data_IF_086930894067
#
_entry.id   IF_086930894067
#
_cell.length_a   1.000
_cell.length_b   1.000
_cell.length_c   1.000
_cell.angle_alpha   90.00
_cell.angle_beta   90.00
_cell.angle_gamma   90.00
#
_symmetry.space_group_name_H-M   'P 1'
#
loop_
_entity.id
_entity.type
_entity.pdbx_description
1 polymer ?
#
# COMPACT_ATOMS: atom_id res chain seq x y z
N UNK A 1 40.16 85.15 -5.72
CA UNK A 1 39.50 84.40 -6.51
C UNK A 1 39.29 82.87 -6.27
N UNK A 2 40.56 82.45 -5.22
CA UNK A 2 40.56 80.72 -4.88
C UNK A 2 39.27 80.99 -3.34
N UNK A 3 38.90 81.72 -2.99
CA UNK A 3 38.10 81.29 -1.68
C UNK A 3 36.73 81.23 -1.84
N UNK A 4 36.07 81.31 -3.22
CA UNK A 4 34.54 81.20 -4.05
C UNK A 4 34.79 79.72 -4.25
N UNK A 5 35.57 79.15 -5.08
CA UNK A 5 35.56 77.76 -5.20
C UNK A 5 36.08 76.82 -4.15
N UNK A 6 36.17 77.20 -2.95
CA UNK A 6 36.67 76.12 -2.09
C UNK A 6 35.13 75.95 -1.66
N UNK A 7 34.41 77.04 -1.67
CA UNK A 7 33.18 77.09 -0.81
C UNK A 7 31.63 76.33 -1.73
N UNK A 8 31.98 76.24 -3.24
CA UNK A 8 30.98 75.57 -3.98
C UNK A 8 31.45 74.19 -3.66
N UNK A 9 32.84 73.96 -3.78
CA UNK A 9 33.17 72.74 -3.26
C UNK A 9 32.59 71.79 -2.43
N UNK A 10 32.30 72.68 -1.42
CA UNK A 10 32.22 72.10 0.14
C UNK A 10 30.89 71.79 -0.27
N UNK A 11 30.05 72.89 -0.54
CA UNK A 11 28.43 72.88 -1.03
C UNK A 11 27.88 71.53 -1.45
N UNK A 12 28.82 71.25 -2.78
CA UNK A 12 28.69 70.24 -3.76
C UNK A 12 28.31 68.88 -2.92
N UNK A 13 29.87 69.08 -2.22
CA UNK A 13 30.34 67.65 -1.06
C UNK A 13 28.96 67.53 0.17
N UNK A 14 28.65 68.78 0.69
CA UNK A 14 27.34 68.44 1.48
C UNK A 14 26.26 67.84 0.72
N UNK A 15 25.54 68.46 -0.07
CA UNK A 15 24.91 68.15 -0.95
C UNK A 15 24.88 66.25 -1.79
N UNK A 16 25.81 66.18 -2.42
CA UNK A 16 26.01 64.95 -2.52
C UNK A 16 26.08 64.06 -1.18
N UNK A 17 26.53 64.28 0.34
CA UNK A 17 26.64 63.38 1.13
C UNK A 17 25.11 63.07 1.70
N UNK A 18 24.09 64.06 1.52
CA UNK A 18 22.54 64.38 1.75
C UNK A 18 22.11 63.04 0.89
N UNK A 19 22.06 63.37 -0.56
CA UNK A 19 21.75 62.60 -1.59
C UNK A 19 22.20 60.82 -1.22
N UNK A 20 23.40 60.60 -0.85
CA UNK A 20 23.72 59.49 -0.44
C UNK A 20 22.84 58.92 0.72
N UNK A 21 22.92 60.10 1.76
CA UNK A 21 22.21 59.36 3.14
C UNK A 21 20.75 58.95 2.55
N UNK A 22 19.58 59.75 1.76
CA UNK A 22 18.84 60.15 1.25
C UNK A 22 18.12 58.12 0.43
N UNK A 23 19.16 58.27 -0.47
CA UNK A 23 19.25 56.61 -1.16
C UNK A 23 19.32 55.50 -0.14
N UNK A 24 20.45 55.71 0.52
CA UNK A 24 20.44 54.60 1.58
C UNK A 24 19.60 54.30 2.99
N UNK A 25 18.78 55.30 3.39
CA UNK A 25 17.33 55.43 4.04
C UNK A 25 16.31 55.01 3.12
N UNK A 26 16.00 55.03 1.93
CA UNK A 26 15.29 54.47 0.60
C UNK A 26 15.60 52.79 0.97
N UNK A 27 16.20 52.96 0.31
CA UNK A 27 16.64 51.43 0.54
C UNK A 27 16.72 50.33 1.59
N UNK A 28 17.04 51.11 3.02
CA UNK A 28 16.86 50.49 4.07
C UNK A 28 15.11 49.83 4.66
N UNK A 29 14.55 51.11 4.50
CA UNK A 29 13.33 51.15 4.18
C UNK A 29 12.25 50.06 3.38
N UNK A 30 12.90 49.72 2.37
CA UNK A 30 12.34 49.49 1.24
C UNK A 30 12.28 47.47 1.47
N UNK A 31 13.52 47.64 2.24
CA UNK A 31 14.26 46.43 2.99
C UNK A 31 13.47 45.85 4.04
N UNK A 32 12.82 46.55 4.71
CA UNK A 32 12.56 46.16 5.96
C UNK A 32 10.76 45.51 5.65
N UNK A 33 10.46 46.54 4.18
CA UNK A 33 8.80 46.28 3.91
C UNK A 33 8.50 44.76 2.96
N UNK A 34 10.15 44.86 2.43
CA UNK A 34 10.60 43.42 1.60
C UNK A 34 10.13 42.15 2.98
N UNK A 35 11.07 42.37 3.81
CA UNK A 35 10.93 41.42 5.15
C UNK A 35 9.81 40.62 5.55
N UNK A 36 8.70 41.99 5.56
CA UNK A 36 7.07 42.07 6.09
C UNK A 36 6.19 41.27 5.36
N UNK A 37 6.49 41.53 4.26
CA UNK A 37 5.58 41.13 2.87
C UNK A 37 5.79 39.71 2.38
N UNK A 38 5.32 38.77 2.74
CA UNK A 38 5.40 37.33 2.49
C UNK A 38 4.56 36.72 1.60
N UNK A 39 3.64 37.35 1.35
CA UNK A 39 2.36 37.03 0.54
C UNK A 39 2.08 37.92 -0.98
N UNK A 40 2.27 38.99 -0.54
CA UNK A 40 1.92 39.98 -1.42
C UNK A 40 3.09 41.17 -1.62
N UNK A 41 3.65 41.04 -3.02
CA UNK A 41 4.07 42.36 -3.20
C UNK A 41 4.27 43.64 -3.23
N UNK A 42 2.82 44.05 -3.79
CA UNK A 42 2.06 44.95 -4.07
C UNK A 42 2.63 46.23 -3.21
N UNK A 43 2.75 46.11 -1.62
CA UNK A 43 3.19 47.08 -0.69
C UNK A 43 4.41 47.55 -1.12
N UNK A 44 4.87 46.84 -1.57
CA UNK A 44 6.63 47.15 -1.92
C UNK A 44 6.95 47.33 -3.16
N UNK A 45 5.55 47.31 -4.16
CA UNK A 45 6.14 47.75 -5.41
C UNK A 45 5.82 49.44 -5.54
N UNK A 46 4.93 49.37 -4.76
CA UNK A 46 3.68 50.65 -3.88
C UNK A 46 5.05 51.82 -3.53
N UNK A 47 5.70 51.07 -2.64
CA UNK A 47 6.84 51.76 -1.60
C UNK A 47 8.19 52.15 -3.16
N UNK A 48 8.67 51.32 -3.68
CA UNK A 48 9.34 51.37 -4.26
C UNK A 48 8.96 52.77 -5.67
N UNK A 49 8.24 52.43 -6.04
CA UNK A 49 7.47 53.27 -7.03
C UNK A 49 7.38 54.68 -6.48
N UNK A 50 6.94 55.12 -5.12
CA UNK A 50 7.19 56.39 -4.24
C UNK A 50 8.59 56.83 -3.88
N UNK A 51 9.43 56.11 -3.63
CA UNK A 51 10.77 56.67 -3.78
C UNK A 51 11.35 57.09 -4.46
N UNK A 52 11.07 56.37 -5.94
CA UNK A 52 11.56 56.58 -7.38
C UNK A 52 11.24 57.54 -7.66
N UNK A 53 9.93 57.76 -7.60
CA UNK A 53 9.29 59.38 -8.02
C UNK A 53 9.77 60.26 -7.37
N UNK A 54 10.03 60.34 -5.83
CA UNK A 54 10.38 61.42 -4.77
C UNK A 54 12.06 61.93 -4.94
N UNK A 55 12.85 60.65 -5.32
CA UNK A 55 14.67 60.88 -5.36
C UNK A 55 14.72 61.15 -6.87
N UNK A 56 13.93 60.77 -7.82
CA UNK A 56 14.01 61.38 -9.63
C UNK A 56 13.84 62.25 -9.66
N UNK A 57 12.91 63.04 -8.87
CA UNK A 57 12.11 63.77 -9.47
C UNK A 57 11.21 63.61 -10.49
N UNK A 58 10.41 62.72 -10.72
CA UNK A 58 9.40 62.54 -11.70
C UNK A 58 8.25 62.36 -11.59
N UNK A 59 7.21 62.77 -11.38
CA UNK A 59 6.03 62.66 -10.56
C UNK A 59 5.51 61.68 -11.08
N UNK A 60 5.75 60.57 -12.34
CA UNK A 60 4.72 59.77 -12.54
C UNK A 60 5.65 58.10 -12.79
N UNK A 61 5.25 57.11 -12.33
CA UNK A 61 5.96 56.04 -12.66
C UNK A 61 5.06 54.47 -13.00
N UNK A 62 5.81 53.69 -13.59
CA UNK A 62 4.51 52.18 -13.69
C UNK A 62 5.55 51.16 -13.35
N UNK A 63 5.21 50.00 -12.90
CA UNK A 63 6.15 49.05 -12.86
C UNK A 63 5.09 48.17 -13.79
N UNK A 64 5.35 47.36 -14.69
CA UNK A 64 5.30 46.31 -15.46
C UNK A 64 5.34 44.83 -14.95
N UNK A 65 5.20 43.88 -15.08
CA UNK A 65 5.58 42.64 -15.10
C UNK A 65 5.24 41.81 -16.18
N UNK A 66 6.14 40.67 -16.45
CA UNK A 66 5.64 39.86 -17.84
C UNK A 66 4.98 38.59 -17.32
N UNK A 67 3.91 38.32 -18.17
CA UNK A 67 2.89 37.73 -17.71
C UNK A 67 3.12 36.13 -17.80
N UNK A 68 2.72 34.98 -17.59
CA UNK A 68 3.00 34.13 -17.64
C UNK A 68 3.54 33.03 -18.84
N UNK A 69 2.96 33.98 -19.54
CA UNK A 69 3.12 33.20 -21.04
C UNK A 69 4.35 34.17 -21.75
N UNK A 70 5.50 34.65 -21.38
CA UNK A 70 5.66 35.96 -21.73
C UNK A 70 5.46 36.55 -23.23
N UNK A 71 4.64 37.11 -23.21
CA UNK A 71 3.42 37.38 -24.51
C UNK A 71 3.45 38.96 -24.16
N UNK A 72 3.19 39.57 -23.87
CA UNK A 72 2.97 40.87 -23.08
C UNK A 72 3.54 41.25 -21.56
N UNK A 73 3.20 42.23 -21.16
CA UNK A 73 3.36 42.86 -19.97
C UNK A 73 2.62 43.61 -19.35
N UNK A 74 1.94 43.75 -18.18
CA UNK A 74 1.16 44.15 -17.52
C UNK A 74 1.22 44.54 -16.23
N UNK A 75 0.39 45.95 -16.30
CA UNK A 75 0.72 46.77 -15.21
C UNK A 75 0.39 46.33 -13.49
N UNK A 76 0.98 46.48 -12.74
CA UNK A 76 0.83 45.57 -11.64
C UNK A 76 1.33 46.77 -10.50
N UNK A 77 2.04 47.57 -10.88
CA UNK A 77 1.73 49.34 -9.74
C UNK A 77 1.77 50.03 -10.26
N UNK A 78 1.44 51.30 -10.50
CA UNK A 78 1.84 52.93 -10.65
C UNK A 78 1.15 54.07 -9.72
N UNK A 79 2.24 55.29 -10.09
CA UNK A 79 1.87 56.41 -9.22
C UNK A 79 1.83 57.41 -10.35
N UNK A 80 0.97 58.49 -10.16
CA UNK A 80 0.82 59.19 -10.63
C UNK A 80 0.17 59.26 -12.09
N UNK A 81 0.09 58.45 -13.03
CA UNK A 81 -0.37 57.73 -14.07
C UNK A 81 -1.60 58.13 -14.22
N UNK A 82 -2.44 59.03 -15.08
CA UNK A 82 -3.77 59.35 -15.24
C UNK A 82 -4.20 57.80 -15.20
N UNK A 83 -5.88 57.98 -14.69
CA UNK A 83 -7.02 56.72 -14.43
C UNK A 83 -6.69 56.31 -16.21
N UNK A 84 -7.38 56.86 -16.99
CA UNK A 84 -7.75 56.90 -18.59
C UNK A 84 -7.04 56.14 -19.20
N UNK A 85 -5.24 56.28 -18.75
CA UNK A 85 -4.16 55.29 -19.53
C UNK A 85 -4.02 54.13 -18.99
N UNK A 86 -4.06 54.22 -17.57
CA UNK A 86 -4.24 52.94 -16.70
C UNK A 86 -5.43 51.83 -17.15
N UNK A 87 -6.47 52.45 -18.13
CA UNK A 87 -7.25 51.58 -18.26
C UNK A 87 -6.96 50.65 -19.42
N UNK A 88 -6.55 51.95 -20.09
CA UNK A 88 -6.50 51.63 -22.06
C UNK A 88 -5.23 50.76 -21.72
N UNK A 89 -3.98 50.78 -20.80
CA UNK A 89 -3.20 49.76 -20.97
C UNK A 89 -3.11 48.60 -19.92
N UNK A 90 -4.27 48.35 -19.30
CA UNK A 90 -5.03 47.25 -18.94
C UNK A 90 -6.09 46.52 -19.88
N UNK A 91 -6.46 47.04 -21.11
CA UNK A 91 -7.03 46.50 -21.77
C UNK A 91 -6.28 46.40 -23.42
N UNK A 92 -5.49 47.26 -23.15
CA UNK A 92 -4.58 46.67 -24.49
C UNK A 92 -3.19 46.35 -23.90
N UNK A 93 -2.83 45.59 -23.44
CA UNK A 93 -1.15 44.84 -22.72
C UNK A 93 -0.17 45.65 -23.72
N UNK A 94 1.01 45.80 -23.29
CA UNK A 94 2.02 46.53 -24.01
C UNK A 94 2.44 44.72 -24.59
N UNK A 95 2.60 45.21 -26.22
CA UNK A 95 3.14 43.89 -26.51
C UNK A 95 4.73 43.94 -26.69
N UNK A 96 5.06 42.47 -26.40
CA UNK A 96 6.62 41.74 -26.44
C UNK A 96 7.39 42.43 -27.84
N UNK A 97 7.02 44.06 -28.49
CA UNK A 97 7.67 43.42 -29.52
C UNK A 97 8.79 45.01 -29.09
N UNK A 98 9.73 45.19 -29.62
CA UNK A 98 10.56 46.23 -29.25
C UNK A 98 10.58 47.31 -30.16
N UNK A 99 10.07 46.80 -31.51
CA UNK A 99 9.64 48.43 -32.67
C UNK A 99 8.19 49.16 -31.81
N UNK A 100 7.45 48.20 -31.53
CA UNK A 100 6.37 48.90 -30.83
C UNK A 100 6.76 49.09 -28.99
N UNK A 101 7.48 48.75 -28.55
CA UNK A 101 7.22 49.16 -27.13
C UNK A 101 8.37 49.92 -26.43
N UNK A 102 9.08 50.74 -25.43
CA UNK A 102 10.16 50.68 -25.15
C UNK A 102 10.36 50.06 -24.49
N UNK A 103 9.35 49.97 -23.31
CA UNK A 103 9.36 48.79 -22.15
C UNK A 103 9.93 47.45 -22.61
N UNK A 104 8.96 47.35 -23.87
CA UNK A 104 9.64 45.64 -24.57
C UNK A 104 11.04 45.40 -24.75
N UNK A 105 11.12 46.76 -25.16
CA UNK A 105 13.09 47.17 -25.80
C UNK A 105 13.85 46.65 -24.62
N UNK A 106 13.82 47.51 -23.26
CA UNK A 106 14.32 47.03 -22.28
C UNK A 106 14.75 45.92 -21.94
N UNK A 107 13.45 45.18 -21.46
CA UNK A 107 13.59 44.38 -21.27
C UNK A 107 13.87 43.07 -22.00
N UNK A 108 13.73 43.34 -23.31
CA UNK A 108 14.50 41.90 -24.36
C UNK A 108 16.21 42.76 -24.45
N UNK A 109 16.16 43.67 -24.75
CA UNK A 109 17.95 44.23 -24.61
C UNK A 109 18.41 43.95 -22.98
N UNK A 110 17.59 43.85 -21.70
CA UNK A 110 18.20 43.81 -20.48
C UNK A 110 18.97 44.75 -20.46
N UNK A 111 18.99 46.24 -20.88
CA UNK A 111 19.53 47.08 -20.37
C UNK A 111 18.66 48.85 -20.33
N UNK A 112 18.77 49.28 -19.18
CA UNK A 112 18.10 50.87 -19.59
C UNK A 112 17.68 51.20 -20.96
N UNK A 113 16.97 51.65 -20.85
CA UNK A 113 16.63 52.50 -22.06
C UNK A 113 15.96 54.23 -21.58
N UNK A 114 16.50 54.81 -22.27
CA UNK A 114 16.31 56.19 -22.03
C UNK A 114 16.07 57.30 -23.17
N UNK A 115 14.62 58.13 -23.52
CA UNK A 115 14.21 58.46 -24.24
C UNK A 115 13.63 59.84 -24.07
N UNK A 116 14.72 60.96 -24.43
CA UNK A 116 14.17 62.41 -24.14
C UNK A 116 13.30 62.90 -24.65
N UNK A 117 12.45 62.56 -25.62
CA UNK A 117 11.28 63.79 -26.17
C UNK A 117 10.55 62.00 -27.12
N UNK A 118 9.25 61.35 -26.48
CA UNK A 118 8.64 60.52 -27.05
C UNK A 118 8.19 61.13 -28.10
N UNK A 119 7.52 62.01 -28.70
CA UNK A 119 6.66 62.92 -29.57
C UNK A 119 7.64 63.21 -31.08
N UNK A 120 8.95 63.09 -30.70
CA UNK A 120 9.90 63.50 -31.47
C UNK A 120 10.01 61.93 -32.01
N UNK A 121 10.21 60.93 -31.95
CA UNK A 121 10.49 59.39 -32.12
C UNK A 121 9.46 59.29 -33.11
N UNK A 122 10.14 58.28 -34.15
CA UNK A 122 9.78 58.05 -35.58
C UNK A 122 7.56 57.35 -35.19
N UNK A 123 8.06 56.51 -34.05
CA UNK A 123 7.15 55.20 -33.90
C UNK A 123 6.36 56.36 -33.33
N UNK A 124 6.00 57.52 -33.08
CA UNK A 124 5.11 58.07 -32.79
C UNK A 124 4.38 58.73 -34.18
N UNK A 125 5.47 59.07 -35.10
CA UNK A 125 4.51 59.90 -35.69
C UNK A 125 4.10 58.95 -37.34
N UNK A 126 4.92 57.27 -37.16
CA UNK A 126 4.17 56.21 -37.39
C UNK A 126 2.48 55.36 -36.87
N UNK A 127 2.56 56.74 -35.88
CA UNK A 127 0.54 56.11 -34.93
C UNK A 127 0.77 55.34 -34.68
N UNK A 128 2.06 54.45 -34.25
CA UNK A 128 1.39 53.29 -33.72
C UNK A 128 0.88 53.40 -31.81
N UNK A 129 -0.81 52.66 -31.52
CA UNK A 129 -1.35 52.86 -30.67
C UNK A 129 -1.25 52.92 -29.51
N UNK A 130 0.02 52.07 -29.07
CA UNK A 130 0.86 52.53 -27.50
C UNK A 130 1.63 53.60 -26.99
N UNK A 131 2.43 54.00 -28.40
CA UNK A 131 3.25 55.53 -28.22
C UNK A 131 1.90 56.49 -28.73
N UNK A 132 1.20 56.56 -28.99
CA UNK A 132 -0.06 57.54 -28.93
C UNK A 132 -0.59 57.63 -27.65
N UNK A 133 -1.11 56.29 -27.24
CA UNK A 133 -1.47 56.67 -25.45
C UNK A 133 -0.62 57.16 -24.42
N UNK A 134 0.92 56.99 -24.75
CA UNK A 134 1.92 57.60 -23.57
C UNK A 134 1.86 58.92 -24.31
N UNK A 135 2.17 59.68 -25.39
CA UNK A 135 2.09 60.52 -25.80
C UNK A 135 0.60 61.72 -25.58
N UNK A 136 -0.33 61.22 -26.20
CA UNK A 136 -1.60 62.07 -26.27
C UNK A 136 -2.57 62.10 -25.19
N UNK A 137 -2.88 60.79 -24.39
CA UNK A 137 -3.31 60.49 -23.73
C UNK A 137 -2.79 61.09 -22.42
N UNK A 138 -1.73 59.95 -22.05
CA UNK A 138 -0.87 60.33 -20.80
C UNK A 138 -0.16 61.73 -20.76
N UNK A 139 0.39 62.29 -21.97
CA UNK A 139 1.35 63.56 -22.12
C UNK A 139 2.60 63.65 -21.95
N UNK A 140 3.27 61.49 -22.15
CA UNK A 140 4.75 61.83 -21.04
C UNK A 140 5.52 62.45 -22.51
N UNK A 141 6.91 62.55 -22.11
CA UNK A 141 8.09 63.39 -23.18
C UNK A 141 9.19 62.76 -23.11
N UNK A 142 9.41 62.26 -21.74
CA UNK A 142 10.52 61.98 -21.60
C UNK A 142 10.74 60.11 -20.89
N UNK A 143 10.88 59.14 -20.85
CA UNK A 143 10.63 58.33 -20.45
C UNK A 143 12.39 57.53 -20.29
N UNK A 144 12.08 56.95 -18.87
CA UNK A 144 13.21 55.87 -18.83
C UNK A 144 12.48 54.45 -17.85
N UNK A 145 13.14 53.93 -18.87
CA UNK A 145 12.87 51.92 -18.85
C UNK A 145 13.89 51.11 -18.27
N UNK A 146 13.73 50.67 -17.01
CA UNK A 146 14.77 49.81 -16.21
C UNK A 146 14.30 48.64 -16.54
N UNK A 147 15.14 47.08 -16.54
CA UNK A 147 14.65 46.09 -16.62
C UNK A 147 14.61 45.58 -15.09
N UNK A 148 13.58 44.27 -14.74
CA UNK A 148 13.77 43.73 -13.59
C UNK A 148 14.14 42.46 -13.93
N UNK A 149 15.72 42.18 -13.76
CA UNK A 149 16.49 41.16 -14.29
C UNK A 149 16.67 40.07 -12.86
N UNK A 150 15.96 39.03 -12.99
CA UNK A 150 16.33 37.92 -12.09
C UNK A 150 17.19 36.95 -12.88
N UNK A 151 17.79 36.57 -12.20
CA UNK A 151 18.97 35.88 -12.78
C UNK A 151 20.11 36.27 -14.12
N UNK A 152 19.62 35.56 -15.30
CA UNK A 152 19.59 35.62 -16.46
C UNK A 152 18.22 35.78 -17.14
N UNK A 153 17.01 35.92 -16.77
CA UNK A 153 15.96 36.66 -16.93
C UNK A 153 15.47 37.83 -16.57
N UNK A 154 15.23 38.81 -17.57
CA UNK A 154 14.01 39.87 -17.59
C UNK A 154 12.51 39.85 -17.22
N UNK A 155 11.77 39.85 -16.04
CA UNK A 155 10.82 39.52 -15.52
C UNK A 155 9.92 40.54 -15.29
N UNK A 156 10.53 41.75 -15.78
CA UNK A 156 9.52 43.28 -15.86
C UNK A 156 10.60 44.43 -15.74
N UNK A 157 9.64 45.67 -16.01
CA UNK A 157 10.41 46.92 -16.14
C UNK A 157 9.54 48.13 -15.22
N UNK A 158 10.41 48.87 -14.16
CA UNK A 158 10.30 50.13 -13.59
C UNK A 158 10.12 51.15 -15.02
N UNK A 159 9.30 51.89 -15.68
CA UNK A 159 9.06 53.26 -15.93
C UNK A 159 9.03 54.26 -15.25
N UNK A 160 9.57 55.18 -15.52
CA UNK A 160 9.65 56.64 -14.62
C UNK A 160 9.88 57.76 -15.96
N UNK A 161 8.35 58.51 -15.84
CA UNK A 161 8.23 59.39 -16.78
C UNK A 161 7.78 61.31 -16.37
N UNK A 162 8.27 61.83 -17.49
CA UNK A 162 8.19 63.26 -17.52
C UNK A 162 6.57 63.76 -17.97
N UNK A 163 6.21 65.05 -18.13
CA UNK A 163 5.31 65.68 -19.28
C UNK A 163 6.13 66.84 -19.74
N UNK A 164 7.57 66.95 -19.43
CA UNK A 164 8.14 68.10 -19.87
C UNK A 164 9.72 67.49 -20.86
N UNK A 165 10.18 67.86 -21.39
CA UNK A 165 11.39 67.10 -21.92
C UNK A 165 12.33 67.69 -21.37
N UNK A 166 12.95 66.99 -20.08
CA UNK A 166 13.83 66.80 -19.37
C UNK A 166 14.73 65.07 -18.92
N UNK A 167 15.71 65.32 -19.53
CA UNK A 167 16.67 64.12 -19.53
C UNK A 167 16.80 63.88 -17.97
N UNK A 168 16.64 61.88 -17.66
CA UNK A 168 17.44 61.70 -16.53
C UNK A 168 18.66 62.04 -16.53
N UNK A 169 19.39 62.16 -15.04
CA UNK A 169 20.93 61.96 -14.92
C UNK A 169 21.41 60.55 -14.48
N UNK A 170 22.55 60.56 -14.77
CA UNK A 170 23.20 59.46 -14.38
C UNK A 170 22.84 58.63 -13.18
N UNK A 171 22.91 59.38 -12.23
CA UNK A 171 22.60 58.97 -10.87
C UNK A 171 21.82 58.73 -10.40
N UNK A 172 20.24 59.90 -11.13
CA UNK A 172 18.84 58.87 -11.50
C UNK A 172 18.62 57.22 -11.95
N UNK A 173 19.31 57.54 -12.97
CA UNK A 173 19.51 56.02 -13.38
C UNK A 173 19.95 55.10 -12.73
N UNK A 174 21.12 55.30 -12.15
CA UNK A 174 21.38 53.93 -11.29
C UNK A 174 20.85 53.75 -9.89
N UNK A 175 20.03 54.84 -9.45
CA UNK A 175 19.18 54.90 -8.44
C UNK A 175 17.65 54.03 -8.97
N UNK A 176 17.75 54.27 -10.02
CA UNK A 176 16.41 53.32 -10.79
C UNK A 176 16.85 51.64 -10.95
N UNK A 177 17.87 51.74 -11.52
CA UNK A 177 18.71 50.27 -11.54
C UNK A 177 18.92 49.54 -10.01
N UNK A 178 19.05 50.45 -8.54
CA UNK A 178 19.28 49.85 -7.46
C UNK A 178 17.69 49.58 -7.25
N UNK A 179 16.38 49.97 -7.48
CA UNK A 179 14.75 50.11 -6.91
C UNK A 179 14.38 48.45 -8.38
N UNK A 180 14.70 48.69 -9.02
CA UNK A 180 14.92 47.10 -10.20
C UNK A 180 15.10 46.30 -9.45
N UNK A 181 16.40 46.35 -8.95
CA UNK A 181 17.06 45.09 -7.90
C UNK A 181 16.11 45.04 -6.84
N UNK A 182 15.74 45.62 -5.97
CA UNK A 182 14.90 45.45 -5.25
C UNK A 182 13.36 44.96 -5.60
N UNK A 183 13.02 45.25 -6.04
CA UNK A 183 11.90 44.36 -6.66
C UNK A 183 11.97 43.39 -7.30
N UNK A 184 13.03 42.98 -7.74
CA UNK A 184 12.70 41.22 -8.03
C UNK A 184 13.32 40.41 -7.11
N UNK A 185 13.80 41.00 -5.80
CA UNK A 185 14.12 39.89 -4.53
C UNK A 185 12.90 40.06 -4.13
N UNK A 186 11.56 41.06 -4.21
CA UNK A 186 10.77 41.12 -3.75
C UNK A 186 9.74 40.22 -4.35
N UNK A 187 9.48 39.83 -5.66
CA UNK A 187 8.96 39.44 -6.06
C UNK A 187 8.94 37.92 -5.96
N UNK A 188 10.78 37.90 -6.31
CA UNK A 188 11.35 36.35 -5.85
C UNK A 188 10.60 35.46 -4.45
N UNK A 189 10.64 36.49 -3.36
CA UNK A 189 10.55 36.19 -2.40
C UNK A 189 9.14 35.94 -1.94
N UNK A 190 8.11 36.56 -2.54
CA UNK A 190 6.70 36.08 -2.45
C UNK A 190 6.49 34.56 -3.21
N UNK A 191 7.03 34.59 -4.43
CA UNK A 191 6.91 33.46 -5.29
C UNK A 191 7.41 32.64 -4.68
N UNK A 192 8.48 32.41 -3.73
CA UNK A 192 8.86 31.07 -2.98
C UNK A 192 8.24 30.56 -1.81
N UNK A 193 7.83 32.02 -1.25
CA UNK A 193 6.96 31.69 -0.37
C UNK A 193 5.26 30.92 -0.66
N UNK A 194 4.72 31.23 -1.37
CA UNK A 194 3.75 30.72 -2.34
C UNK A 194 3.80 29.60 -2.52
N UNK A 195 5.11 28.99 -3.24
CA UNK A 195 5.59 27.64 -3.35
C UNK A 195 5.75 26.47 -2.06
N UNK A 196 6.65 27.24 -1.34
CA UNK A 196 6.81 26.69 -0.32
C UNK A 196 4.81 26.39 0.24
N UNK A 197 4.20 27.15 0.42
CA UNK A 197 3.10 27.01 1.10
C UNK A 197 1.88 26.00 0.74
N UNK A 198 2.34 25.85 -0.76
CA UNK A 198 1.77 24.74 -1.71
C UNK A 198 2.13 23.50 -1.48
N UNK A 199 3.57 23.26 -1.37
CA UNK A 199 4.57 21.75 -0.83
C UNK A 199 3.98 21.75 0.34
N UNK A 200 4.04 22.54 1.35
CA UNK A 200 3.67 22.24 2.61
C UNK A 200 2.23 21.41 2.95
N UNK A 201 0.90 22.49 2.12
CA UNK A 201 -0.17 21.57 1.97
C UNK A 201 -0.35 20.18 1.58
N UNK A 202 0.43 20.07 -0.04
CA UNK A 202 0.83 18.80 -0.22
C UNK A 202 1.06 17.50 0.41
N UNK A 203 2.29 17.80 1.22
CA UNK A 203 2.58 16.66 2.39
C UNK A 203 2.11 16.65 3.32
N UNK A 204 1.12 17.36 3.49
CA UNK A 204 0.00 17.55 4.62
C UNK A 204 -0.88 16.28 4.41
N UNK A 205 -1.28 16.59 3.11
CA UNK A 205 -2.27 16.02 2.90
C UNK A 205 -1.60 14.51 2.60
N UNK A 206 -0.71 13.83 1.79
CA UNK A 206 0.19 12.89 2.07
C UNK A 206 0.26 12.60 3.46
N UNK A 207 0.92 12.73 4.44
CA UNK A 207 1.18 12.37 5.82
C UNK A 207 -0.44 11.93 6.16
N UNK A 208 -1.44 12.67 5.87
CA UNK A 208 -2.93 12.52 6.82
C UNK A 208 -3.42 10.50 5.86
N UNK A 209 -2.92 10.86 4.62
CA UNK A 209 -3.23 10.08 3.57
C UNK A 209 -2.54 8.48 4.26
N UNK A 210 -1.39 8.65 4.09
CA UNK A 210 -0.58 7.66 5.02
C UNK A 210 -0.81 7.08 6.53
N UNK A 211 -0.95 7.88 7.41
CA UNK A 211 -1.73 7.33 9.09
C UNK A 211 -3.17 7.03 8.35
N UNK A 212 -3.90 7.38 7.57
CA UNK A 212 -5.18 6.15 7.36
C UNK A 212 -5.13 5.01 6.92
N UNK A 213 -3.69 4.52 5.90
CA UNK A 213 -3.41 3.34 5.15
C UNK A 213 -3.18 2.53 6.16
N UNK A 214 -1.78 3.40 7.28
CA UNK A 214 -1.32 2.27 8.37
C UNK A 214 -2.27 2.06 9.18
N UNK A 215 -3.41 2.62 9.78
CA UNK A 215 -4.33 2.21 10.48
C UNK A 215 -4.98 0.86 10.37
N UNK A 216 -5.65 1.18 8.75
CA UNK A 216 -6.47 0.26 7.85
C UNK A 216 -5.62 -1.01 8.17
N UNK A 217 -4.09 -0.86 7.24
CA UNK A 217 -3.23 -2.32 7.44
C UNK A 217 -2.96 -2.77 8.47
N UNK A 218 -3.00 -1.99 9.51
CA UNK A 218 -2.59 -2.58 11.06
C UNK A 218 -4.19 -3.60 11.48
N UNK A 219 -5.07 -2.42 10.94
CA UNK A 219 -6.19 -3.44 11.52
C UNK A 219 -6.38 -4.96 11.05
N UNK A 220 -6.09 -5.07 9.50
CA UNK A 220 -6.30 -5.85 8.38
C UNK A 220 -5.12 -7.15 8.71
N UNK A 221 -4.05 -6.53 9.20
CA UNK A 221 -2.85 -7.14 10.04
C UNK A 221 -3.66 -8.78 11.36
N UNK A 222 -3.83 -6.99 12.43
CA UNK A 222 -4.29 -7.96 13.38
C UNK A 222 -5.08 -9.39 13.09
N UNK A 223 -6.37 -8.95 12.19
CA UNK A 223 -7.57 -9.74 11.50
C UNK A 223 -6.86 -11.06 10.94
N UNK A 224 -5.84 -10.70 10.70
CA UNK A 224 -5.03 -12.08 10.02
C UNK A 224 -4.26 -13.07 10.73
N UNK A 225 -4.10 -12.05 11.47
CA UNK A 225 -3.49 -13.09 12.61
C UNK A 225 -4.07 -13.99 13.65
N UNK A 226 -5.13 -12.89 14.09
CA UNK A 226 -6.46 -13.72 14.47
C UNK A 226 -6.66 -14.94 14.20
N UNK A 227 -6.88 -15.09 13.03
CA UNK A 227 -7.32 -15.97 11.58
C UNK A 227 -6.76 -17.30 11.65
N UNK A 228 -5.07 -17.00 11.28
CA UNK A 228 -4.35 -17.96 11.42
C UNK A 228 -4.10 -18.42 12.80
N UNK A 229 -4.11 -17.75 14.23
CA UNK A 229 -4.04 -18.46 15.53
C UNK A 229 -5.13 -19.55 14.93
N UNK A 230 -6.29 -19.08 15.19
CA UNK A 230 -7.62 -20.07 15.12
C UNK A 230 -7.53 -20.93 14.24
N UNK A 231 -6.87 -21.12 13.08
CA UNK A 231 -6.57 -21.99 12.30
C UNK A 231 -5.28 -23.01 12.47
N UNK A 232 -4.29 -22.74 13.30
CA UNK A 232 -3.15 -23.31 13.95
C UNK A 232 -4.02 -24.03 15.09
N UNK A 233 -4.82 -23.64 15.90
CA UNK A 233 -5.51 -24.21 17.03
C UNK A 233 -5.85 -25.81 16.47
N UNK A 234 -6.69 -25.07 15.41
CA UNK A 234 -7.95 -26.33 14.64
C UNK A 234 -7.23 -27.00 14.22
N UNK A 235 -5.75 -26.59 13.11
CA UNK A 235 -5.17 -27.92 12.59
C UNK A 235 -4.12 -29.00 13.33
N UNK A 236 -4.29 -28.57 15.17
CA UNK A 236 -3.21 -29.64 15.77
C UNK A 236 -4.04 -30.77 16.03
N UNK A 237 -5.58 -30.23 16.24
CA UNK A 237 -6.47 -31.37 16.53
C UNK A 237 -7.01 -32.18 15.77
N UNK A 238 -7.11 -31.68 14.36
CA UNK A 238 -8.04 -32.31 13.25
C UNK A 238 -7.26 -32.22 12.15
N UNK A 239 -7.70 -33.30 10.92
CA UNK A 239 -7.08 -33.20 9.53
C UNK A 239 -7.42 -31.93 9.07
N UNK A 240 -6.28 -31.74 8.30
CA UNK A 240 -6.12 -30.47 7.55
C UNK A 240 -7.47 -30.07 6.85
N UNK A 241 -7.96 -30.71 6.02
CA UNK A 241 -9.52 -30.94 5.49
C UNK A 241 -10.00 -30.69 6.71
N UNK A 242 -10.55 -31.26 7.14
CA UNK A 242 -11.38 -30.61 8.36
C UNK A 242 -11.29 -29.55 8.95
N UNK A 243 -10.27 -28.85 9.36
CA UNK A 243 -10.17 -27.84 9.68
C UNK A 243 -10.57 -26.60 8.94
N UNK A 244 -9.96 -27.01 7.49
CA UNK A 244 -10.28 -25.84 6.72
C UNK A 244 -11.75 -25.74 5.98
N UNK A 245 -12.44 -26.87 6.51
CA UNK A 245 -14.06 -27.14 6.30
C UNK A 245 -14.49 -26.38 7.33
N UNK A 246 -14.64 -26.20 8.37
CA UNK A 246 -14.39 -25.81 9.72
C UNK A 246 -14.23 -23.74 9.53
N UNK A 247 -13.31 -23.49 8.77
CA UNK A 247 -12.79 -22.05 9.08
C UNK A 247 -13.96 -21.65 7.91
N UNK A 248 -14.04 -22.52 6.48
CA UNK A 248 -14.61 -21.69 5.38
C UNK A 248 -16.25 -21.73 6.00
N UNK A 249 -16.57 -22.76 6.52
CA UNK A 249 -18.22 -22.22 6.67
C UNK A 249 -18.28 -21.68 8.06
N UNK A 250 -17.35 -21.25 8.78
CA UNK A 250 -17.30 -20.53 10.01
C UNK A 250 -18.88 -20.87 11.27
N UNK A 251 -18.53 -22.59 11.11
CA UNK A 251 -19.82 -23.42 11.88
C UNK A 251 -18.49 -23.95 12.72
N UNK A 252 -18.73 -24.00 13.56
CA UNK A 252 -17.68 -24.67 15.07
C UNK A 252 -18.43 -25.51 15.47
N UNK A 253 -20.18 -25.74 15.38
CA UNK A 253 -20.85 -26.42 16.27
C UNK A 253 -20.97 -28.27 15.64
N UNK A 254 -19.88 -28.35 14.14
CA UNK A 254 -19.32 -29.49 13.95
C UNK A 254 -18.37 -30.37 15.21
N UNK A 255 -18.08 -29.41 15.85
CA UNK A 255 -16.91 -29.80 17.34
C UNK A 255 -17.87 -30.36 18.25
N UNK A 256 -18.93 -30.08 18.03
CA UNK A 256 -19.79 -30.51 19.34
C UNK A 256 -20.35 -31.75 19.41
N UNK A 257 -20.44 -32.40 20.35
CA UNK A 257 -20.50 -33.82 20.81
C UNK A 257 -22.09 -34.24 20.10
N UNK A 258 -22.19 -34.89 19.28
CA UNK A 258 -23.32 -35.56 18.24
C UNK A 258 -23.58 -37.10 17.72
N UNK A 259 -24.28 -37.78 17.69
CA UNK A 259 -25.17 -38.79 17.39
C UNK A 259 -24.55 -39.04 15.81
N UNK A 260 -23.89 -39.53 15.11
CA UNK A 260 -23.33 -40.02 13.69
C UNK A 260 -23.43 -41.57 13.37
N UNK A 261 -24.04 -41.54 12.30
CA UNK A 261 -23.86 -43.36 11.83
C UNK A 261 -23.07 -43.28 10.87
N UNK A 262 -21.47 -43.67 11.18
CA UNK A 262 -20.41 -43.99 11.23
C UNK A 262 -19.84 -45.41 10.86
N UNK A 263 -18.74 -45.83 9.83
CA UNK A 263 -18.68 -46.73 9.76
C UNK A 263 -17.03 -46.84 10.17
N UNK A 264 -16.67 -47.05 11.24
CA UNK A 264 -15.30 -47.13 11.69
C UNK A 264 -14.24 -48.82 11.30
N UNK A 265 -13.23 -48.44 11.22
CA UNK A 265 -12.16 -49.27 10.88
C UNK A 265 -10.85 -49.36 11.95
N UNK A 266 -10.29 -50.02 12.54
CA UNK A 266 -9.28 -50.66 13.29
C UNK A 266 -8.37 -51.34 12.42
N UNK A 267 -7.63 -51.07 12.58
CA UNK A 267 -6.17 -52.10 12.20
C UNK A 267 -4.81 -52.20 13.02
N UNK A 268 -4.34 -53.15 12.69
CA UNK A 268 -3.17 -53.10 13.66
C UNK A 268 -2.33 -54.30 13.29
N UNK A 269 -0.98 -54.27 14.02
CA UNK A 269 0.01 -54.87 13.66
C UNK A 269 -0.09 -56.52 14.42
N UNK A 270 -0.01 -57.43 14.22
CA UNK A 270 -0.22 -58.71 14.63
C UNK A 270 1.30 -59.25 15.04
N UNK A 271 1.59 -59.94 16.55
CA UNK A 271 2.69 -59.79 16.80
C UNK A 271 3.68 -58.62 17.35
N UNK A 272 3.28 -57.65 17.28
CA UNK A 272 3.75 -56.14 17.62
C UNK A 272 4.67 -56.49 19.20
N UNK A 273 3.67 -56.62 20.00
CA UNK A 273 4.85 -56.73 21.22
C UNK A 273 5.69 -57.75 21.56
N UNK A 274 5.13 -58.89 20.67
CA UNK A 274 6.83 -59.82 20.74
C UNK A 274 7.54 -59.60 20.18
N UNK A 275 7.52 -58.78 19.07
CA UNK A 275 8.67 -58.12 18.21
C UNK A 275 9.24 -56.64 19.20
N UNK A 276 8.72 -55.98 19.79
CA UNK A 276 9.17 -55.14 20.67
C UNK A 276 10.38 -55.42 21.98
N UNK A 277 9.73 -56.60 22.45
CA UNK A 277 10.44 -57.52 23.20
C UNK A 277 11.87 -58.23 22.79
N UNK A 278 11.92 -58.25 21.31
CA UNK A 278 12.59 -59.30 20.92
C UNK A 278 13.85 -58.61 19.87
N UNK A 279 13.86 -57.05 19.59
CA UNK A 279 14.37 -55.91 18.97
C UNK A 279 14.70 -54.81 19.74
N UNK A 280 15.90 -54.35 18.98
CA UNK A 280 16.36 -52.88 19.35
C UNK A 280 15.10 -51.76 19.83
N UNK A 281 15.05 -50.88 20.29
CA UNK A 281 14.25 -49.75 19.96
C UNK A 281 13.83 -48.96 18.92
N UNK A 282 15.22 -48.60 18.19
CA UNK A 282 15.65 -47.81 17.13
C UNK A 282 15.13 -48.96 15.98
N UNK A 283 15.07 -50.12 16.23
CA UNK A 283 14.56 -50.78 14.95
C UNK A 283 12.89 -50.81 14.60
N UNK A 284 12.30 -51.07 16.07
CA UNK A 284 11.26 -50.68 16.72
C UNK A 284 10.32 -49.61 15.82
N UNK A 285 11.52 -48.01 16.37
CA UNK A 285 10.48 -47.03 15.54
C UNK A 285 10.67 -47.01 14.22
N UNK A 286 11.70 -47.73 13.14
CA UNK A 286 11.56 -47.68 11.93
C UNK A 286 10.85 -48.45 11.39
N UNK A 287 10.30 -49.52 11.99
CA UNK A 287 9.21 -50.17 11.46
C UNK A 287 7.73 -49.30 11.98
N UNK A 288 7.89 -48.75 13.08
CA UNK A 288 6.30 -47.80 13.34
C UNK A 288 6.09 -46.64 12.39
N UNK A 289 7.42 -46.36 11.74
CA UNK A 289 7.34 -44.93 11.04
C UNK A 289 7.10 -45.55 9.86
N UNK A 290 7.90 -46.64 9.26
CA UNK A 290 7.35 -47.17 8.08
C UNK A 290 6.27 -47.72 7.92
N UNK A 291 5.57 -48.02 8.78
CA UNK A 291 3.80 -48.97 8.75
C UNK A 291 3.15 -47.33 8.85
N UNK A 292 3.52 -46.36 9.32
CA UNK A 292 2.15 -45.40 9.75
C UNK A 292 2.69 -44.08 8.66
N UNK A 293 3.63 -44.18 8.04
CA UNK A 293 4.09 -43.76 6.29
C UNK A 293 2.84 -44.08 5.23
N UNK A 294 3.20 -45.44 5.39
CA UNK A 294 2.29 -45.93 4.76
C UNK A 294 0.57 -46.16 4.54
N UNK A 295 0.30 -46.56 5.67
CA UNK A 295 -1.22 -46.35 6.33
C UNK A 295 -1.63 -45.11 6.05
N UNK A 296 -0.78 -43.87 6.81
CA UNK A 296 -1.41 -42.38 6.20
C UNK A 296 -1.55 -41.92 5.17
N UNK A 297 -0.97 -42.25 4.09
CA UNK A 297 -0.77 -42.23 2.76
C UNK A 297 -2.25 -42.77 2.11
N UNK A 298 -2.63 -44.37 2.25
CA UNK A 298 -3.47 -44.93 1.83
C UNK A 298 -4.75 -43.67 2.90
N UNK A 299 -5.10 -43.43 4.13
CA UNK A 299 -6.07 -43.11 4.50
C UNK A 299 -6.35 -41.90 4.09
N UNK A 300 -5.20 -41.11 3.30
CA UNK A 300 -5.46 -39.41 2.73
C UNK A 300 -5.88 -39.74 1.44
N UNK A 301 -5.51 -40.97 0.89
CA UNK A 301 -5.87 -40.79 -0.54
C UNK A 301 -7.22 -41.28 -0.81
N UNK A 302 -7.92 -42.02 0.52
CA UNK A 302 -9.46 -42.22 0.66
C UNK A 302 -10.31 -41.45 1.31
N UNK A 303 -9.42 -40.03 1.22
CA UNK A 303 -10.33 -38.49 2.30
C UNK A 303 -11.17 -39.22 3.78
N UNK A 304 -10.49 -40.48 4.35
CA UNK A 304 -10.70 -40.99 5.70
C UNK A 304 -10.21 -40.17 6.44
N UNK A 305 -10.54 -40.00 7.76
CA UNK A 305 -10.78 -39.18 9.03
C UNK A 305 -9.58 -40.33 9.94
N UNK A 306 -8.72 -39.72 10.25
CA UNK A 306 -7.70 -40.48 11.32
C UNK A 306 -8.16 -39.95 13.11
N UNK A 307 -8.75 -40.78 13.79
CA UNK A 307 -9.13 -40.59 14.97
C UNK A 307 -7.55 -40.89 16.23
N UNK A 308 -7.22 -42.58 15.91
CA UNK A 308 -6.80 -42.43 16.93
C UNK A 308 -5.30 -43.70 17.06
N UNK A 309 -4.07 -42.67 16.79
CA UNK A 309 -2.65 -43.69 16.97
C UNK A 309 -2.13 -43.99 18.67
N UNK A 310 -2.43 -45.63 18.80
CA UNK A 310 -1.76 -45.50 19.93
C UNK A 310 -0.69 -46.94 19.76
N UNK A 311 0.64 -46.59 19.45
CA UNK A 311 1.50 -47.88 19.28
C UNK A 311 1.53 -48.45 17.86
N UNK A 312 0.81 -49.57 17.67
CA UNK A 312 0.76 -49.89 16.41
C UNK A 312 -0.82 -49.72 15.90
N UNK A 313 -1.67 -49.85 16.88
CA UNK A 313 -3.15 -49.76 16.64
C UNK A 313 -3.48 -47.83 15.90
N UNK A 314 -4.63 -48.92 14.62
CA UNK A 314 -5.33 -47.05 14.69
C UNK A 314 -6.86 -47.51 14.04
N UNK A 315 -6.72 -46.29 14.62
CA UNK A 315 -8.37 -46.06 14.34
C UNK A 315 -9.10 -45.09 12.60
N UNK A 316 -10.04 -45.06 12.07
CA UNK A 316 -10.18 -44.65 11.05
C UNK A 316 -11.59 -44.67 10.97
N UNK A 317 -11.93 -43.45 11.19
CA UNK A 317 -13.45 -43.04 11.33
C UNK A 317 -14.03 -42.15 9.49
N UNK A 318 -15.33 -43.15 8.98
CA UNK A 318 -15.86 -42.34 7.98
C UNK A 318 -17.34 -42.14 8.39
N UNK A 319 -17.82 -40.80 7.45
CA UNK A 319 -18.89 -39.94 7.38
C UNK A 319 -19.20 -39.11 9.01
N UNK A 320 -18.02 -38.83 8.93
CA UNK A 320 -17.70 -38.31 10.48
C UNK A 320 -16.02 -37.27 10.58
N UNK A 321 -15.66 -36.58 10.82
CA UNK A 321 -16.83 -35.15 10.55
C UNK A 321 -17.07 -34.50 8.78
N UNK A 322 -16.14 -34.89 7.89
CA UNK A 322 -16.79 -35.28 6.54
C UNK A 322 -17.55 -36.46 6.02
N UNK A 323 -18.75 -36.02 5.65
CA UNK A 323 -19.75 -36.82 4.92
C UNK A 323 -19.60 -37.51 4.07
N UNK A 324 -19.99 -38.66 3.39
CA UNK A 324 -19.65 -39.53 2.60
C UNK A 324 -21.13 -40.42 1.79
N UNK A 325 -21.19 -40.74 0.93
CA UNK A 325 -22.00 -41.65 0.43
C UNK A 325 -22.23 -42.34 1.06
N UNK A 326 -21.11 -43.81 0.67
CA UNK A 326 -21.23 -45.02 1.54
C UNK A 326 -19.77 -45.65 2.43
N UNK A 327 -20.20 -45.04 3.62
CA UNK A 327 -19.00 -45.35 4.38
C UNK A 327 -18.77 -46.55 4.90
N UNK A 328 -19.51 -47.71 4.49
CA UNK A 328 -19.31 -49.08 5.09
C UNK A 328 -17.90 -49.12 3.80
N UNK A 329 -18.76 -49.34 2.27
CA UNK A 329 -17.77 -49.55 0.85
C UNK A 329 -16.58 -48.40 1.15
N UNK A 330 -16.29 -47.21 1.36
CA UNK A 330 -15.22 -46.60 1.71
C UNK A 330 -13.92 -47.25 2.82
N UNK A 331 -14.80 -47.72 3.96
CA UNK A 331 -14.11 -48.46 4.68
C UNK A 331 -13.37 -49.67 4.47
N UNK A 332 -14.55 -50.55 3.74
CA UNK A 332 -13.88 -52.09 3.23
C UNK A 332 -12.90 -51.37 1.71
N UNK A 333 -12.77 -50.41 1.16
CA UNK A 333 -12.20 -50.04 -0.09
C UNK A 333 -10.58 -50.04 0.68
N UNK A 334 -10.28 -48.84 1.73
CA UNK A 334 -9.68 -48.62 2.51
C UNK A 334 -8.52 -49.85 2.62
N UNK A 335 -9.46 -50.86 3.70
CA UNK A 335 -9.03 -51.94 4.35
C UNK A 335 -8.58 -53.04 3.75
N UNK A 336 -8.70 -53.12 1.98
CA UNK A 336 -8.22 -53.65 1.32
C UNK A 336 -7.33 -53.28 0.47
N UNK A 337 -6.73 -52.05 0.51
CA UNK A 337 -6.10 -51.69 0.17
C UNK A 337 -4.95 -51.60 1.22
N UNK A 338 -5.34 -51.24 2.85
CA UNK A 338 -4.41 -51.32 3.46
C UNK A 338 -3.50 -53.26 4.10
N UNK A 339 -4.44 -54.18 3.34
CA UNK A 339 -4.06 -55.16 3.47
C UNK A 339 -2.45 -55.49 2.77
N UNK A 340 -3.38 -55.03 1.12
CA UNK A 340 -2.37 -55.57 -0.08
C UNK A 340 -1.13 -54.75 -0.06
N UNK A 341 -1.32 -53.37 0.40
CA UNK A 341 0.02 -52.80 1.22
C UNK A 341 0.65 -53.26 2.24
N UNK A 342 0.34 -53.30 3.30
CA UNK A 342 0.91 -54.68 4.71
C UNK A 342 1.75 -56.19 3.68
N UNK A 343 0.98 -56.31 3.33
CA UNK A 343 1.31 -57.57 3.11
C UNK A 343 3.13 -57.83 1.88
N UNK A 344 3.02 -56.69 1.51
CA UNK A 344 4.02 -56.54 0.63
C UNK A 344 5.09 -56.31 1.79
N UNK A 345 4.70 -55.06 2.55
CA UNK A 345 5.61 -54.46 4.02
C UNK A 345 6.21 -55.88 5.09
N UNK A 346 5.16 -56.87 5.53
CA UNK A 346 5.47 -57.43 6.37
C UNK A 346 6.56 -58.83 5.35
N UNK A 347 6.38 -58.77 4.02
CA UNK A 347 6.97 -59.49 3.03
C UNK A 347 8.37 -58.95 3.30
N UNK A 348 8.69 -58.08 3.18
CA UNK A 348 10.22 -57.30 3.27
C UNK A 348 10.68 -57.20 5.22
N UNK A 349 10.13 -57.32 5.57
CA UNK A 349 10.15 -57.60 6.96
C UNK A 349 10.39 -58.52 7.67
N UNK A 350 9.88 -59.67 6.80
CA UNK A 350 10.71 -60.86 7.11
C UNK A 350 11.35 -61.52 6.33
N UNK A 351 12.11 -61.02 5.19
CA UNK A 351 13.68 -61.14 4.92
C UNK A 351 14.63 -60.73 6.01
N UNK A 352 14.32 -59.67 6.47
CA UNK A 352 15.22 -58.68 7.32
C UNK A 352 14.86 -59.76 9.07
N UNK A 353 13.96 -61.03 9.38
CA UNK A 353 13.76 -61.85 10.22
C UNK A 353 12.52 -61.66 11.23
N UNK A 354 12.22 -60.14 10.58
CA UNK A 354 10.92 -59.58 12.00
C UNK A 354 9.62 -60.70 11.13
N UNK A 355 8.75 -61.21 12.23
CA UNK A 355 7.64 -62.13 11.88
C UNK A 355 6.71 -61.14 12.26
N UNK A 356 6.28 -59.93 11.42
CA UNK A 356 4.87 -59.31 11.58
C UNK A 356 3.81 -59.30 10.76
N UNK A 357 2.64 -59.65 11.32
CA UNK A 357 1.12 -59.54 10.41
C UNK A 357 0.42 -58.38 10.66
N UNK A 358 -0.99 -58.12 10.09
CA UNK A 358 -1.67 -56.93 10.06
C UNK A 358 -3.61 -57.96 9.78
N UNK A 359 -3.47 -57.09 10.79
CA UNK A 359 -5.27 -57.41 11.31
C UNK A 359 -6.38 -55.99 11.03
N UNK A 360 -7.47 -56.26 10.30
CA UNK A 360 -8.22 -55.56 10.42
C UNK A 360 -9.82 -55.62 10.79
N UNK A 361 -10.50 -54.76 11.71
CA UNK A 361 -11.74 -55.20 11.51
C UNK A 361 -12.50 -54.14 11.84
N UNK A 362 -14.10 -54.18 10.87
CA UNK A 362 -14.82 -52.93 10.37
C UNK A 362 -16.01 -52.90 11.07
N UNK A 363 -17.04 -51.86 11.41
CA UNK A 363 -18.20 -51.82 11.97
C UNK A 363 -18.85 -50.79 11.19
N UNK A 364 -20.20 -50.76 11.07
CA UNK A 364 -20.97 -49.90 11.02
C UNK A 364 -22.23 -49.62 12.06
N UNK A 365 -22.49 -48.87 12.35
CA UNK A 365 -23.05 -48.24 13.48
C UNK A 365 -23.39 -46.73 14.15
N UNK A 366 -24.30 -46.70 14.37
CA UNK A 366 -24.24 -44.84 15.48
C UNK A 366 -23.64 -45.42 16.77
N UNK A 367 -22.67 -44.03 16.61
CA UNK A 367 -21.54 -43.46 17.57
C UNK A 367 -21.80 -42.25 18.22
N UNK A 368 -21.68 -41.82 19.52
CA UNK A 368 -21.54 -40.31 19.61
C UNK A 368 -19.90 -39.84 19.22
N UNK A 369 -20.08 -39.16 18.34
CA UNK A 369 -18.80 -38.07 17.68
C UNK A 369 -18.66 -36.39 18.47
N UNK A 370 -17.44 -36.45 18.44
CA UNK A 370 -17.26 -35.14 18.96
C UNK A 370 -15.87 -34.90 19.68
N UNK A 371 -15.58 -34.10 20.22
CA UNK A 371 -13.93 -33.72 21.16
C UNK A 371 -14.16 -34.28 22.42
N UNK A 372 -13.09 -34.90 22.60
CA UNK A 372 -12.81 -35.50 23.51
C UNK A 372 -11.38 -35.25 24.66
N UNK A 373 -11.22 -34.76 25.81
CA UNK A 373 -9.98 -34.35 26.32
C UNK A 373 -9.80 -33.57 27.49
N UNK A 374 -9.49 -32.76 27.94
CA UNK A 374 -8.95 -31.34 28.42
C UNK A 374 -7.95 -30.49 28.13
N UNK A 375 -7.88 -28.95 28.46
CA UNK A 375 -7.61 -27.90 27.99
C UNK A 375 -5.88 -28.43 27.64
N UNK A 376 -5.66 -27.86 26.63
CA UNK A 376 -4.29 -28.22 25.72
C UNK A 376 -4.12 -29.82 25.05
N UNK A 377 -4.99 -30.68 25.34
CA UNK A 377 -4.89 -32.39 24.60
C UNK A 377 -6.50 -32.39 24.64
N UNK A 378 -6.92 -32.12 23.56
CA UNK A 378 -8.60 -32.31 22.75
C UNK A 378 -8.80 -33.02 21.73
N UNK A 379 -9.03 -34.18 21.75
CA UNK A 379 -8.96 -35.24 20.11
C UNK A 379 -10.49 -35.48 19.54
N UNK A 380 -10.82 -34.99 18.26
CA UNK A 380 -11.67 -35.43 17.93
C UNK A 380 -11.94 -37.10 17.85
N UNK A 381 -13.09 -37.72 18.45
CA UNK A 381 -12.80 -38.94 18.84
C UNK A 381 -14.55 -39.79 18.64
N UNK A 382 -14.86 -40.24 18.27
CA UNK A 382 -15.62 -41.31 18.20
C UNK A 382 -15.75 -42.40 19.34
N UNK A 383 -17.28 -42.99 20.26
CA UNK A 383 -17.22 -43.54 21.48
C UNK A 383 -18.73 -44.51 21.08
N UNK A 384 -18.71 -45.52 21.19
CA UNK A 384 -19.82 -46.19 21.05
C UNK A 384 -19.38 -47.81 20.86
N UNK A 385 -21.14 -48.37 20.99
CA UNK A 385 -20.80 -50.04 20.06
C UNK A 385 -20.13 -49.92 19.43
N UNK A 386 -20.58 -49.77 18.13
CA UNK A 386 -19.85 -49.74 17.09
C UNK A 386 -18.71 -49.72 16.98
N UNK A 387 -17.40 -48.31 17.69
CA UNK A 387 -16.31 -48.54 18.02
C UNK A 387 -15.91 -49.16 18.51
N UNK A 388 -16.22 -50.13 20.18
CA UNK A 388 -15.94 -51.20 20.66
C UNK A 388 -15.65 -52.45 20.13
N UNK A 389 -17.38 -52.57 18.89
CA UNK A 389 -16.96 -53.96 17.98
C UNK A 389 -16.47 -54.18 17.32
N UNK A 390 -16.13 -52.93 16.43
CA UNK A 390 -14.56 -52.87 15.30
C UNK A 390 -13.05 -52.83 16.29
N UNK A 391 -13.21 -52.22 17.20
CA UNK A 391 -11.83 -52.57 18.14
C UNK A 391 -11.81 -54.20 18.32
N UNK A 392 -13.04 -54.82 18.92
CA UNK A 392 -12.91 -56.27 19.35
C UNK A 392 -12.59 -57.38 17.63
N UNK A 393 -13.40 -56.49 16.56
CA UNK A 393 -13.20 -57.75 15.63
C UNK A 393 -11.52 -57.69 14.85
N UNK A 394 -10.80 -56.10 14.89
CA UNK A 394 -9.18 -56.19 14.60
C UNK A 394 -8.37 -56.97 15.90
N UNK A 395 -8.46 -57.07 17.06
CA UNK A 395 -8.19 -57.84 18.27
C UNK A 395 -8.46 -59.43 17.39
N UNK A 396 -9.51 -59.81 16.94
CA UNK A 396 -9.74 -61.62 16.36
C UNK A 396 -9.29 -61.52 15.21
N UNK A 397 -8.62 -60.15 13.88
CA UNK A 397 -8.47 -60.76 12.80
C UNK A 397 -7.07 -61.25 12.78
N UNK A 398 -6.41 -62.29 12.39
CA UNK A 398 -5.64 -62.94 11.85
C UNK A 398 -4.56 -62.19 10.70
N UNK A 399 -3.18 -62.57 10.24
CA UNK A 399 -2.39 -61.88 9.83
C UNK A 399 -2.98 -62.29 7.84
N UNK A 400 -3.43 -60.80 7.60
CA UNK A 400 -3.90 -61.01 6.41
C UNK A 400 -6.11 -60.78 5.99
N UNK A 401 -6.40 -60.88 7.52
CA UNK A 401 -7.82 -61.08 7.35
C UNK A 401 -8.56 -59.48 7.79
N UNK A 402 -9.65 -59.15 7.06
CA UNK A 402 -10.40 -58.44 7.23
C UNK A 402 -12.06 -58.70 7.66
N UNK A 403 -11.80 -58.36 9.05
CA UNK A 403 -13.12 -58.65 9.97
C UNK A 403 -14.48 -57.84 9.97
N UNK A 404 -15.69 -58.07 9.55
CA UNK A 404 -16.75 -57.23 9.37
C UNK A 404 -17.84 -57.59 10.26
N UNK A 405 -18.66 -56.43 11.05
CA UNK A 405 -19.83 -56.24 11.50
C UNK A 405 -20.64 -57.04 10.84
N UNK A 406 -22.36 -57.86 11.22
CA UNK A 406 -23.06 -58.16 10.52
C UNK A 406 -23.53 -56.90 9.62
N UNK A 407 -23.87 -55.42 10.03
CA UNK A 407 -24.26 -54.61 9.50
C UNK A 407 -23.30 -53.93 8.96
N UNK A 408 -22.28 -53.78 8.86
CA UNK A 408 -21.32 -53.61 7.58
C UNK A 408 -20.75 -54.52 6.33
N UNK A 409 -21.22 -55.83 6.81
CA UNK A 409 -20.82 -57.04 5.72
C UNK A 409 -22.54 -56.62 4.94
N UNK A 410 -23.66 -56.74 5.41
CA UNK A 410 -24.84 -56.11 4.62
C UNK A 410 -25.13 -55.12 3.67
N UNK A 411 -24.20 -53.87 4.53
CA UNK A 411 -23.93 -52.89 3.49
C UNK A 411 -22.94 -52.76 1.87
N UNK A 412 -22.20 -53.59 2.29
CA UNK A 412 -21.62 -53.97 1.32
C UNK A 412 -21.38 -56.04 0.88
N UNK A 413 -22.37 -56.55 0.87
CA UNK A 413 -22.59 -58.02 0.63
C UNK A 413 -22.44 -57.84 -0.87
N UNK A 414 -23.17 -57.17 -1.72
CA UNK A 414 -23.21 -56.93 -3.26
C UNK A 414 -21.58 -56.79 -3.73
N UNK A 415 -20.62 -55.96 -2.65
CA UNK A 415 -19.83 -55.33 -3.34
C UNK A 415 -18.14 -56.37 -3.55
N UNK A 416 -18.23 -57.26 -2.18
CA UNK A 416 -17.07 -58.41 -1.67
C UNK A 416 -17.63 -59.58 -1.71
N UNK A 417 -16.51 -60.02 -1.89
CA UNK A 417 -16.64 -61.81 -1.66
C UNK A 417 -16.54 -62.17 -0.23
N UNK A 418 -16.99 -62.36 0.70
CA UNK A 418 -16.89 -62.89 1.81
C UNK A 418 -17.50 -63.81 2.55
N UNK A 419 -17.05 -64.60 3.58
CA UNK A 419 -17.55 -65.95 4.15
C UNK A 419 -17.96 -65.56 5.70
N UNK A 420 -18.71 -66.48 6.20
CA UNK A 420 -18.92 -66.81 7.70
C UNK A 420 -17.67 -66.85 8.63
N UNK A 421 -17.19 -66.08 8.92
CA UNK A 421 -15.97 -66.83 10.26
C UNK A 421 -16.49 -66.95 11.52
N UNK A 422 -18.10 -67.32 11.62
CA UNK A 422 -18.76 -67.79 13.07
C UNK A 422 -18.93 -66.44 13.73
N UNK A 423 -19.80 -67.15 15.01
CA UNK A 423 -19.61 -66.41 15.96
C UNK A 423 -18.40 -66.34 16.99
N UNK A 424 -18.48 -64.90 17.54
CA UNK A 424 -17.50 -64.57 18.37
C UNK A 424 -17.95 -64.39 19.58
N UNK A 425 -17.52 -65.08 20.16
CA UNK A 425 -17.97 -64.01 22.50
C UNK A 425 -16.76 -63.28 22.22
N UNK A 426 -17.42 -61.40 22.38
CA UNK A 426 -16.37 -60.44 22.05
C UNK A 426 -16.16 -59.89 23.72
N UNK A 427 -15.59 -59.23 24.38
CA UNK A 427 -15.62 -58.73 25.90
C UNK A 427 -16.30 -57.82 25.97
N UNK A 428 -17.07 -57.51 26.81
CA UNK A 428 -17.92 -56.40 27.02
C UNK A 428 -19.62 -56.41 25.86
N UNK A 429 -19.80 -57.90 24.88
CA UNK A 429 -21.05 -57.77 24.51
C UNK A 429 -21.90 -59.00 25.23
N UNK A 430 -23.06 -59.01 25.47
CA UNK A 430 -23.59 -60.10 25.97
C UNK A 430 -23.92 -61.59 24.93
N UNK A 431 -24.24 -61.04 23.83
CA UNK A 431 -24.61 -62.08 23.31
C UNK A 431 -23.19 -62.47 22.25
N UNK A 432 -23.02 -63.82 21.41
CA UNK A 432 -22.61 -64.13 20.14
C UNK A 432 -23.19 -63.20 19.74
N UNK A 433 -21.95 -62.87 18.88
CA UNK A 433 -21.71 -61.63 17.27
C UNK A 433 -21.43 -62.92 16.07
N UNK A 434 -22.23 -62.59 15.35
CA UNK A 434 -22.01 -63.47 13.67
C UNK A 434 -20.96 -62.23 13.00
N UNK A 435 -19.87 -62.78 12.54
CA UNK A 435 -18.53 -61.99 12.39
C UNK A 435 -18.50 -62.50 10.26
N UNK A 436 -18.26 -61.48 9.42
CA UNK A 436 -18.03 -62.20 7.95
C UNK A 436 -16.09 -61.90 7.86
N UNK A 437 -15.80 -62.48 7.31
CA UNK A 437 -14.34 -62.55 7.03
C UNK A 437 -14.01 -61.66 5.04
N UNK A 438 -14.17 -60.49 5.05
CA UNK A 438 -14.10 -59.83 3.51
C UNK A 438 -12.76 -60.46 2.67
N UNK A 439 -12.82 -61.30 1.44
CA UNK A 439 -11.47 -61.84 0.44
C UNK A 439 -11.32 -60.62 0.10
N UNK A 440 -12.15 -60.64 -1.49
CA UNK A 440 -11.48 -59.73 -2.64
C UNK A 440 -12.68 -59.07 -3.18
N UNK A 441 -12.64 -58.43 -3.91
CA UNK A 441 -14.13 -57.43 -4.62
C UNK A 441 -14.53 -58.31 -5.22
N UNK A 442 -15.66 -58.35 -5.69
CA UNK A 442 -16.54 -59.05 -6.77
C UNK A 442 -16.56 -58.18 -7.99
N UNK A 443 -16.08 -59.49 -8.99
CA UNK A 443 -15.97 -58.80 -10.55
C UNK A 443 -17.30 -57.88 -10.79
N UNK A 444 -17.01 -56.50 -11.16
CA UNK A 444 -18.31 -56.20 -11.84
C UNK A 444 -18.70 -56.90 -12.67
N UNK A 445 -20.29 -57.26 -12.97
CA UNK A 445 -21.42 -58.16 -13.40
C UNK A 445 -21.42 -56.40 -14.35
N UNK A 446 -20.75 -56.58 -15.76
CA UNK A 446 -20.80 -55.94 -17.08
C UNK A 446 -22.42 -55.93 -17.06
#
# INVERSE_FOLDING_TARGET
MTVNSSRNDVDDAIQALREAREREAATGEILQVISRSRSDYGPVFDLILDRAIELCQAPFAVLFLLNGDKTQLDIVAHRGARTRFVELMKQNPLPMDPAQSLTARALLEKREVQVEDLAAEKIYHDRQPHRVYSVDVEGMRTILAVPLISGDEAIGVITLYRREVRRFQDSQVDLVKTFAQQSVIAFENVRQFQELEARTSEVRAQAEELQRWNKELETRVASQVDELERLGRLRRFLPPQVADAIVSKGDESLLGSHRALISILFCDLRDFTAFCESTEPEETIEVLQTYHEAMGKLIHEHNAGVDHRAGDGIMVIFNDPLPCEDPARDALLLALAMRDRMAALCGDWRKLGHRLGFGVGISLGYATVGMVGFEGRYEYTASGTAVNLAARLCDHARDGEILLSPRAYAAVEDLVHAEAAGELTLKGFHAPIEVFRAADLRAKSE
#
